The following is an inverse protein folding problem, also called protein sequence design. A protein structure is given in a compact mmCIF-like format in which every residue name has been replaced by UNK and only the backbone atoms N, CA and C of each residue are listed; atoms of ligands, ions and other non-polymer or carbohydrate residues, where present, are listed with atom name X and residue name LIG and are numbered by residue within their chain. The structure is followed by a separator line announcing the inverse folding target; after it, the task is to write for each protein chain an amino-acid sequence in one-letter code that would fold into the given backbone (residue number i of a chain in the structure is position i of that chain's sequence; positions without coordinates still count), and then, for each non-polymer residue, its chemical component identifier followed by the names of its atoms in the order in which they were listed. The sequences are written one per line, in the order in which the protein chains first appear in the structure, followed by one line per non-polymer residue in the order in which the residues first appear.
data_IF_280513132542
#
_entry.id   IF_280513132542
#
_cell.length_a   1.000
_cell.length_b   1.000
_cell.length_c   1.000
_cell.angle_alpha   90.00
_cell.angle_beta   90.00
_cell.angle_gamma   90.00
#
_symmetry.space_group_name_H-M   'P 1'
#
loop_
_entity.id
_entity.type
_entity.pdbx_description
1 polymer ?
#
# COMPACT_ATOMS: atom_id res chain seq x y z
N UNK A 1 -5.93 4.47 -3.61
CA UNK A 1 -6.10 4.41 -2.72
C UNK A 1 -5.56 3.21 -1.46
N UNK A 2 -5.05 3.84 -0.71
CA UNK A 2 -4.79 2.54 0.87
C UNK A 2 -5.73 1.42 0.64
N UNK A 3 -5.94 0.26 0.72
CA UNK A 3 -6.65 -0.89 0.99
C UNK A 3 -6.90 -1.48 2.36
N UNK A 4 -5.23 -1.50 3.16
CA UNK A 4 -5.40 -1.31 4.37
C UNK A 4 -4.67 -0.14 5.13
N UNK A 5 -4.63 -0.35 6.66
CA UNK A 5 -4.16 0.51 7.60
C UNK A 5 -2.76 -0.06 7.36
N UNK A 6 -1.61 1.25 7.81
CA UNK A 6 -0.58 0.88 7.57
C UNK A 6 -0.06 1.92 9.17
N UNK A 7 -0.45 3.33 9.23
CA UNK A 7 0.04 3.95 10.01
C UNK A 7 -0.54 5.18 9.95
N UNK A 8 -1.70 4.99 11.35
CA UNK A 8 -2.82 5.79 12.24
C UNK A 8 -2.16 7.32 11.95
N UNK A 9 -0.86 6.97 13.08
CA UNK A 9 0.05 8.12 13.10
C UNK A 9 -0.41 9.51 12.26
N UNK A 10 0.82 8.59 10.75
CA UNK A 10 0.66 9.37 9.11
C UNK A 10 -0.55 9.26 8.35
N UNK A 11 -1.20 9.57 9.03
CA UNK A 11 -2.55 8.89 8.10
C UNK A 11 -2.42 8.72 6.66
N UNK A 12 -2.25 7.03 7.26
CA UNK A 12 -1.70 5.97 5.96
C UNK A 12 -3.26 4.85 6.68
N UNK A 13 -4.22 5.08 6.72
CA UNK A 13 -5.45 4.60 6.60
C UNK A 13 -5.88 4.00 5.48
N UNK A 14 -7.09 3.19 5.72
CA UNK A 14 -7.84 3.28 4.39
C UNK A 14 -8.70 4.04 3.74
N UNK A 15 -8.77 4.22 2.91
CA UNK A 15 -9.16 4.81 1.53
C UNK A 15 -8.22 6.29 1.73
N UNK A 16 -6.85 6.54 2.30
CA UNK A 16 -5.94 7.25 1.89
C UNK A 16 -5.56 7.34 0.59
N UNK A 17 -5.75 8.36 -0.15
CA UNK A 17 -5.13 8.68 -1.64
C UNK A 17 -4.05 9.12 -1.94
N UNK A 18 -2.84 8.45 -2.00
CA UNK A 18 -1.23 8.95 -2.73
C UNK A 18 -1.23 8.75 -4.21
N UNK A 19 -0.64 9.64 -4.41
CA UNK A 19 0.13 9.15 -5.65
C UNK A 19 1.75 8.54 -5.24
N UNK A 20 1.93 7.97 -6.45
CA UNK A 20 2.93 7.19 -6.12
C UNK A 20 4.42 7.89 -7.04
N UNK A 21 5.56 8.06 -6.24
CA UNK A 21 6.79 8.73 -6.79
C UNK A 21 7.69 7.79 -7.48
N UNK A 22 8.11 6.73 -6.90
CA UNK A 22 8.83 6.16 -7.02
C UNK A 22 8.60 4.85 -6.35
N UNK A 23 8.76 3.49 -7.68
CA UNK A 23 8.68 2.12 -7.41
C UNK A 23 9.93 1.52 -6.67
N UNK A 24 10.38 0.82 -5.87
CA UNK A 24 11.42 0.09 -5.80
C UNK A 24 11.41 -1.09 -5.35
N UNK A 25 12.50 -1.93 -5.03
CA UNK A 25 12.52 -3.01 -5.12
C UNK A 25 11.16 -3.97 -3.86
N UNK A 26 11.75 -3.48 -2.93
CA UNK A 26 11.51 -3.70 -1.70
C UNK A 26 10.06 -2.15 -0.79
N UNK A 27 10.16 -1.10 -1.81
CA UNK A 27 9.62 -0.25 -0.87
C UNK A 27 8.97 0.98 -2.12
N UNK A 28 7.35 0.85 -1.94
CA UNK A 28 7.04 2.34 -2.35
C UNK A 28 7.37 3.32 -2.12
N UNK A 29 7.49 4.67 -3.03
CA UNK A 29 7.88 6.27 -2.62
C UNK A 29 6.49 6.91 -2.43
N UNK A 30 5.70 7.39 -2.13
CA UNK A 30 4.55 7.55 -2.50
C UNK A 30 4.07 8.97 -1.55
N UNK A 31 3.39 10.30 -1.99
CA UNK A 31 2.75 11.44 -1.62
C UNK A 31 1.70 11.77 -1.31
N UNK A 32 1.15 11.45 -0.20
CA UNK A 32 -0.13 12.24 0.23
C UNK A 32 -0.87 12.91 0.04
N UNK A 33 -2.07 12.67 -0.80
CA UNK A 33 -2.98 13.54 -1.45
C UNK A 33 -4.46 14.14 -0.74
N UNK A 34 -4.69 13.84 0.75
CA UNK A 34 -5.96 13.96 1.51
C UNK A 34 -5.50 13.70 2.94
N UNK A 35 -5.84 14.76 3.31
CA UNK A 35 -5.85 14.31 4.96
C UNK A 35 -4.93 15.16 5.82
N UNK A 36 -5.08 15.48 6.82
CA UNK A 36 -4.01 16.02 7.90
C UNK A 36 -2.73 16.29 7.33
N UNK A 37 -2.30 14.85 6.79
CA UNK A 37 -0.37 15.19 6.19
C UNK A 37 -0.38 14.61 4.55
N UNK A 38 -1.30 16.02 3.75
CA UNK A 38 -1.13 15.82 2.90
C UNK A 38 0.07 17.02 2.32
N UNK A 39 0.50 16.26 1.61
CA UNK A 39 2.12 16.89 0.25
C UNK A 39 2.73 16.08 1.15
N UNK A 40 2.88 15.20 2.13
CA UNK A 40 3.86 14.48 2.80
C UNK A 40 4.49 13.65 1.91
N UNK A 41 5.15 13.10 1.90
CA UNK A 41 6.10 11.86 1.37
C UNK A 41 6.22 10.63 2.31
N UNK A 42 6.02 9.73 1.59
CA UNK A 42 5.78 8.33 2.86
C UNK A 42 6.63 7.65 2.19
N UNK A 43 7.23 6.19 2.79
CA UNK A 43 7.84 4.65 2.08
C UNK A 43 6.97 3.66 3.13
N UNK A 44 6.57 2.93 1.44
CA UNK A 44 5.64 2.27 2.36
C UNK A 44 6.09 0.81 1.77
N UNK A 45 6.89 -0.48 2.80
CA UNK A 45 7.06 -1.51 2.44
C UNK A 45 6.46 -1.96 1.50
N UNK A 46 6.74 -3.21 0.67
CA UNK A 46 5.78 -3.68 -0.18
C UNK A 46 5.70 -4.82 0.58
N UNK A 47 4.17 -5.58 0.89
CA UNK A 47 3.92 -6.65 2.12
C UNK A 47 2.67 -7.07 1.13
N UNK A 48 2.92 -8.39 1.26
CA UNK A 48 2.14 -9.75 0.71
C UNK A 48 0.69 -9.77 1.05
N UNK A 49 -0.56 -10.03 0.45
CA UNK A 49 -1.35 -10.02 0.59
C UNK A 49 -1.37 -12.37 0.56
N UNK A 50 -1.55 -12.85 1.50
CA UNK A 50 -1.85 -14.06 1.58
C UNK A 50 -3.29 -14.21 2.06
N UNK A 51 -4.28 -14.88 1.45
CA UNK A 51 -5.13 -15.52 1.99
C UNK A 51 -5.30 -16.13 2.94
N UNK A 52 -6.34 -15.84 4.51
CA UNK A 52 -6.30 -16.93 5.16
C UNK A 52 -7.34 -18.12 4.46
N UNK A 53 -8.14 -17.79 3.80
CA UNK A 53 -8.80 -19.09 2.88
C UNK A 53 -8.31 -19.80 2.01
N UNK A 54 -7.59 -20.92 1.74
CA UNK A 54 -6.65 -21.67 1.14
C UNK A 54 -7.52 -22.05 -0.16
N UNK A 55 -8.92 -21.68 0.07
CA UNK A 55 -9.61 -22.17 -1.52
C UNK A 55 -9.55 -20.88 -2.56
N UNK A 56 -9.07 -19.76 -1.89
CA UNK A 56 -9.43 -18.70 -2.75
C UNK A 56 -8.19 -18.66 -3.96
N UNK A 57 -8.43 -18.53 -5.36
CA UNK A 57 -7.62 -18.77 -5.89
C UNK A 57 -5.96 -17.78 -6.41
N UNK A 58 -6.48 -16.65 -5.64
CA UNK A 58 -5.08 -16.01 -5.86
C UNK A 58 -4.19 -15.81 -4.21
N UNK A 59 -3.28 -16.37 -4.55
CA UNK A 59 -1.93 -15.64 -3.96
C UNK A 59 -1.49 -14.66 -4.17
N UNK A 60 -1.50 -13.53 -3.33
CA UNK A 60 -1.20 -12.16 -4.05
C UNK A 60 0.11 -12.12 -3.48
N UNK A 61 1.36 -13.60 -3.92
CA UNK A 61 2.38 -13.51 -3.96
C UNK A 61 2.97 -13.08 -5.17
N UNK A 62 3.78 -12.32 -5.33
CA UNK A 62 4.38 -11.70 -6.70
C UNK A 62 4.40 -12.70 -8.28
N UNK A 63 3.72 -14.48 -7.84
CA UNK A 63 3.46 -14.99 -9.00
C UNK A 63 2.15 -14.88 -9.66
N UNK A 64 1.62 -14.73 -10.90
CA UNK A 64 0.46 -14.65 -11.76
C UNK A 64 -0.22 -13.66 -12.05
N UNK A 65 0.56 -12.31 -12.11
CA UNK A 65 -0.14 -11.71 -13.37
C UNK A 65 0.42 -11.73 -14.34
N UNK A 66 0.21 -12.44 -15.16
CA UNK A 66 0.34 -12.77 -16.49
C UNK A 66 -0.91 -13.72 -17.14
#
# INVERSE_FOLDING_TARGET
MLLRNIDHSLGLCNGTRLIVTRLRNHVLEGRILTGSNAGHKVLIPRMSLTPSDPRLPFNSNEDNFL
#
